data_IF_137728659793
#
_entry.id   IF_137728659793
#
_cell.length_a   1.000
_cell.length_b   1.000
_cell.length_c   1.000
_cell.angle_alpha   90.00
_cell.angle_beta   90.00
_cell.angle_gamma   90.00
#
_symmetry.space_group_name_H-M   'P 1'
#
loop_
_entity.id
_entity.type
_entity.pdbx_description
1 polymer ?
#
# COMPACT_ATOMS: atom_id res chain seq x y z
N UNK A 1 -21.06 13.12 26.32
CA UNK A 1 -19.80 14.00 26.79
C UNK A 1 -19.15 12.43 27.01
N UNK A 2 -19.40 11.55 27.75
CA UNK A 2 -18.84 9.74 27.86
C UNK A 2 -17.96 9.35 26.36
N UNK A 3 -18.72 9.00 25.83
CA UNK A 3 -18.76 8.61 24.28
C UNK A 3 -17.67 9.37 23.59
N UNK A 4 -17.81 10.76 23.55
CA UNK A 4 -16.84 11.33 23.30
C UNK A 4 -15.85 11.72 23.30
N UNK A 5 -15.11 11.57 24.72
CA UNK A 5 -14.06 11.51 25.53
C UNK A 5 -13.25 9.70 25.68
N UNK A 6 -14.37 8.98 25.07
CA UNK A 6 -13.76 7.91 25.09
C UNK A 6 -12.88 7.63 23.32
N UNK A 7 -13.91 7.98 22.43
CA UNK A 7 -13.67 8.30 21.49
C UNK A 7 -12.36 8.97 20.94
N UNK A 8 -12.08 10.25 21.79
CA UNK A 8 -11.26 10.71 21.10
C UNK A 8 -9.64 10.46 22.29
N UNK A 9 -9.67 9.53 23.07
CA UNK A 9 -9.09 8.63 23.83
C UNK A 9 -8.65 7.82 22.99
N UNK A 10 -9.55 6.57 22.59
CA UNK A 10 -8.58 5.85 21.54
C UNK A 10 -8.39 6.37 20.18
N UNK A 11 -8.48 7.58 19.80
CA UNK A 11 -7.73 7.82 18.54
C UNK A 11 -6.38 8.48 18.78
N UNK A 12 -6.07 8.71 20.23
CA UNK A 12 -4.85 9.46 21.00
C UNK A 12 -3.95 8.33 21.35
N UNK A 13 -4.66 7.38 22.43
CA UNK A 13 -4.54 6.01 22.41
C UNK A 13 -4.32 4.95 21.93
N UNK A 14 -4.69 5.42 20.50
CA UNK A 14 -4.89 4.26 19.41
C UNK A 14 -3.68 4.24 18.81
N UNK A 15 -2.86 5.98 18.15
CA UNK A 15 -1.62 6.07 17.21
C UNK A 15 -0.69 6.25 18.63
N UNK A 16 -0.32 6.72 19.57
CA UNK A 16 0.88 6.38 20.66
C UNK A 16 1.74 5.11 20.07
N UNK A 17 1.09 3.77 20.43
CA UNK A 17 1.74 2.33 20.09
C UNK A 17 1.96 2.28 18.40
N UNK A 18 1.50 2.90 17.61
CA UNK A 18 1.89 3.24 15.77
C UNK A 18 2.71 3.74 15.82
N UNK A 19 3.15 4.87 16.24
CA UNK A 19 4.44 5.75 16.75
C UNK A 19 5.84 5.14 17.48
N UNK A 20 5.68 4.05 18.42
CA UNK A 20 6.72 3.61 19.17
C UNK A 20 6.51 2.46 18.88
N UNK A 21 6.04 1.21 18.59
CA UNK A 21 6.30 0.07 18.38
C UNK A 21 7.37 0.04 16.76
N UNK A 22 6.92 0.72 15.68
CA UNK A 22 7.86 0.56 14.33
C UNK A 22 9.19 1.09 14.35
N UNK A 23 10.09 1.64 15.14
CA UNK A 23 10.94 2.47 15.65
C UNK A 23 11.81 1.40 16.11
N UNK A 24 10.95 0.11 17.27
CA UNK A 24 11.75 -0.35 18.20
C UNK A 24 11.69 -2.06 17.33
N UNK A 25 10.68 -2.65 16.89
CA UNK A 25 10.90 -3.79 15.89
C UNK A 25 12.02 -3.73 14.73
N UNK A 26 11.64 -2.39 13.60
CA UNK A 26 12.21 -2.02 13.10
C UNK A 26 13.95 -2.43 12.90
N UNK A 27 14.42 -1.53 14.30
CA UNK A 27 15.42 -1.97 14.52
C UNK A 27 16.39 -3.22 14.86
N UNK A 28 15.15 -4.03 15.32
CA UNK A 28 15.77 -5.56 15.47
C UNK A 28 15.32 -6.52 14.31
N UNK A 29 14.56 -5.76 13.36
CA UNK A 29 14.22 -6.60 11.92
C UNK A 29 15.35 -6.07 10.52
N UNK A 30 15.60 -4.53 10.81
CA UNK A 30 17.07 -4.17 9.98
C UNK A 30 18.37 -4.76 10.39
N UNK A 31 18.77 -4.94 11.80
CA UNK A 31 20.14 -5.45 12.24
C UNK A 31 19.78 -6.97 12.07
N UNK A 32 18.82 -8.47 11.76
CA UNK A 32 18.85 -9.09 11.65
C UNK A 32 18.96 -8.97 9.73
N UNK A 33 18.03 -8.31 8.98
CA UNK A 33 18.30 -8.32 7.50
C UNK A 33 19.60 -8.24 6.83
N UNK A 34 20.13 -7.26 7.72
CA UNK A 34 21.68 -6.91 7.72
C UNK A 34 22.60 -7.90 7.82
N UNK A 35 22.60 -8.66 8.96
CA UNK A 35 23.68 -10.05 8.78
C UNK A 35 23.17 -10.81 7.80
N UNK A 36 22.15 -11.03 7.49
CA UNK A 36 21.23 -12.38 6.75
C UNK A 36 22.09 -12.08 5.35
N UNK A 37 22.04 -10.61 4.94
CA UNK A 37 22.71 -9.94 3.73
C UNK A 37 24.29 -10.02 3.66
N UNK A 38 24.87 -9.97 5.11
CA UNK A 38 26.38 -9.82 4.90
C UNK A 38 27.06 -11.55 4.78
N UNK A 39 26.06 -12.31 5.32
CA UNK A 39 26.18 -13.64 5.38
C UNK A 39 26.57 -14.29 3.54
N UNK A 40 25.07 -14.06 3.11
CA UNK A 40 24.47 -14.15 1.61
C UNK A 40 23.52 -13.56 1.04
N UNK A 41 24.15 -12.40 0.12
CA UNK A 41 23.46 -11.69 -0.83
C UNK A 41 22.31 -11.70 -1.24
N UNK A 42 22.52 -13.22 -1.47
CA UNK A 42 21.07 -14.03 -2.62
C UNK A 42 20.09 -14.55 -1.30
N UNK A 43 20.31 -14.42 -0.44
CA UNK A 43 19.14 -14.59 1.05
C UNK A 43 18.10 -13.31 1.53
N UNK A 44 19.03 -12.26 1.47
CA UNK A 44 18.79 -10.95 1.41
C UNK A 44 17.41 -10.56 0.41
N UNK A 45 17.85 -10.68 -0.84
CA UNK A 45 17.19 -10.41 -1.88
C UNK A 45 15.93 -11.26 -1.92
N UNK A 46 16.08 -13.08 -1.73
CA UNK A 46 14.94 -13.23 -1.85
C UNK A 46 14.06 -13.03 -0.54
N UNK A 47 14.76 -12.72 1.13
CA UNK A 47 13.86 -12.30 2.16
C UNK A 47 13.02 -11.06 1.92
N UNK A 48 13.85 -9.80 0.53
CA UNK A 48 12.88 -8.93 0.70
C UNK A 48 11.71 -8.55 -0.25
N UNK A 49 11.71 -9.23 -0.75
CA UNK A 49 10.87 -10.02 -2.57
C UNK A 49 9.97 -10.91 -1.80
N UNK A 50 10.07 -11.80 -0.94
CA UNK A 50 8.76 -12.91 -0.09
C UNK A 50 8.12 -11.18 0.93
N UNK A 51 8.96 -10.76 1.32
CA UNK A 51 8.45 -9.64 2.52
C UNK A 51 7.46 -8.85 1.27
N UNK A 52 7.46 -8.44 -0.02
CA UNK A 52 6.80 -7.58 -0.54
C UNK A 52 5.92 -8.07 -1.09
N UNK A 53 5.60 -9.76 -1.34
CA UNK A 53 4.76 -10.45 -1.74
C UNK A 53 3.79 -11.09 -0.89
N UNK A 54 4.32 -10.91 0.13
CA UNK A 54 3.21 -10.90 1.52
C UNK A 54 2.39 -9.73 1.89
N UNK A 55 2.91 -8.56 1.02
CA UNK A 55 1.94 -7.45 1.67
C UNK A 55 0.76 -7.21 0.56
N UNK A 56 1.06 -7.78 -0.62
CA UNK A 56 0.35 -7.72 -1.73
C UNK A 56 -0.75 -8.96 -1.60
N UNK A 57 -0.27 -9.77 -1.04
CA UNK A 57 -1.21 -11.40 -0.92
C UNK A 57 -2.36 -10.39 0.40
N UNK A 58 -2.04 -9.89 1.28
CA UNK A 58 -2.85 -9.37 2.44
C UNK A 58 -3.63 -8.47 2.05
N UNK A 59 -3.11 -7.94 0.87
CA UNK A 59 -4.68 -6.40 0.20
C UNK A 59 -5.26 -7.38 -1.11
N UNK A 60 -4.91 -8.59 -1.52
CA UNK A 60 -5.32 -9.18 -2.34
C UNK A 60 -6.62 -9.53 -2.02
N UNK A 61 -6.66 -10.13 -0.72
CA UNK A 61 -8.08 -10.93 -0.54
C UNK A 61 -9.44 -9.72 -0.35
N UNK A 62 -8.57 -8.47 0.09
CA UNK A 62 -10.03 -7.34 0.61
C UNK A 62 -10.22 -6.89 -0.77
N UNK A 63 -9.93 -6.97 -2.31
CA UNK A 63 -9.65 -7.01 -3.37
C UNK A 63 -10.99 -7.78 -3.70
N UNK A 64 -10.63 -9.02 -3.90
CA UNK A 64 -12.07 -10.02 -4.36
C UNK A 64 -12.84 -10.25 -3.04
N UNK A 65 -12.74 -9.31 -2.01
CA UNK A 65 -14.05 -10.02 -0.92
C UNK A 65 -15.65 -9.49 -1.50
N UNK A 66 -15.88 -7.98 -2.22
CA UNK A 66 -16.30 -7.79 -2.70
C UNK A 66 -17.43 -8.84 -4.02
N UNK A 67 -16.72 -9.41 -4.92
CA UNK A 67 -16.99 -10.10 -6.03
C UNK A 67 -18.51 -10.76 -5.66
N UNK A 68 -19.16 -11.57 -4.56
CA UNK A 68 -20.33 -11.92 -4.06
C UNK A 68 -21.03 -10.89 -4.24
N UNK A 69 -21.54 -9.10 -4.25
CA UNK A 69 -22.32 -8.24 -3.60
C UNK A 69 -22.51 -8.14 -5.13
N UNK A 70 -22.58 -8.19 -6.62
CA UNK A 70 -22.74 -8.12 -7.42
C UNK A 70 -22.50 -7.39 -7.94
N UNK A 71 -23.10 -6.23 -9.85
CA UNK A 71 -21.72 -5.76 -10.25
C UNK A 71 -20.94 -4.75 -9.66
N UNK A 72 -21.72 -4.57 -8.62
CA UNK A 72 -20.62 -3.82 -7.53
C UNK A 72 -19.47 -4.26 -7.01
N UNK A 73 -19.30 -5.38 -7.15
CA UNK A 73 -17.94 -6.29 -7.08
C UNK A 73 -16.95 -6.20 -7.68
N UNK A 74 -16.94 -5.89 -8.86
CA UNK A 74 -15.85 -5.85 -9.79
C UNK A 74 -15.25 -4.17 -9.80
N UNK A 75 -15.36 -3.29 -9.93
CA UNK A 75 -14.49 -1.82 -9.25
C UNK A 75 -13.95 -2.22 -8.29
N UNK A 76 -13.22 -2.77 -8.03
CA UNK A 76 -12.01 -3.11 -6.40
C UNK A 76 -10.80 -3.51 -7.84
N UNK A 77 -11.55 -4.03 -8.58
CA UNK A 77 -10.90 -5.41 -9.72
C UNK A 77 -10.18 -4.14 -10.94
N UNK A 78 -10.93 -3.29 -11.35
CA UNK A 78 -10.96 -2.31 -12.42
C UNK A 78 -10.24 -1.02 -11.90
N UNK A 79 -10.52 -0.86 -10.44
CA UNK A 79 -9.60 0.42 -10.22
C UNK A 79 -7.79 -0.18 -9.56
N UNK A 80 -7.96 -1.53 -9.25
CA UNK A 80 -6.74 -1.87 -9.24
C UNK A 80 -5.44 -2.23 -10.56
N UNK A 81 -6.46 -2.54 -11.51
CA UNK A 81 -6.19 -2.60 -12.71
C UNK A 81 -5.52 -1.72 -13.34
N UNK A 82 -6.46 -0.35 -13.26
CA UNK A 82 -6.04 0.92 -13.35
C UNK A 82 -4.76 1.87 -12.36
N UNK A 83 -4.63 1.25 -11.04
CA UNK A 83 -3.65 1.90 -10.65
C UNK A 83 -2.44 1.27 -11.24
N UNK A 84 -2.67 0.19 -11.24
CA UNK A 84 -1.28 -0.70 -11.85
C UNK A 84 -0.48 0.26 -13.26
N UNK A 85 -1.98 0.55 -13.72
CA UNK A 85 -1.65 1.09 -15.54
C UNK A 85 -0.90 2.88 -15.07
N UNK A 86 -1.55 3.34 -14.35
CA UNK A 86 -1.23 4.59 -14.04
C UNK A 86 0.41 4.17 -13.38
N UNK A 87 0.98 3.36 -12.51
CA UNK A 87 2.13 3.45 -11.81
C UNK A 87 3.04 2.55 -12.69
N UNK A 88 2.86 1.92 -13.54
CA UNK A 88 3.67 1.37 -14.99
C UNK A 88 3.72 2.68 -15.94
N UNK A 89 2.89 3.85 -16.29
CA UNK A 89 3.13 4.67 -16.69
C UNK A 89 3.60 5.97 -16.60
N UNK A 90 3.80 6.00 -14.81
CA UNK A 90 4.39 6.67 -14.18
C UNK A 90 6.33 6.07 -14.04
N UNK A 91 6.29 4.93 -14.24
CA UNK A 91 7.49 3.95 -13.98
C UNK A 91 7.75 4.70 -15.29
N UNK A 92 7.23 4.32 -16.45
CA UNK A 92 7.93 4.35 -17.28
C UNK A 92 8.32 6.12 -18.28
N UNK A 93 7.47 6.96 -17.46
CA UNK A 93 8.12 8.44 -17.69
C UNK A 93 9.04 8.63 -16.87
N UNK A 94 9.21 8.26 -15.89
CA UNK A 94 10.70 8.53 -15.12
C UNK A 94 11.87 7.75 -15.59
N UNK A 95 11.62 7.07 -15.93
CA UNK A 95 13.11 6.10 -17.00
C UNK A 95 13.15 6.74 -18.10
N UNK A 96 12.15 7.44 -18.94
CA UNK A 96 12.39 8.29 -19.57
C UNK A 96 12.72 10.14 -19.72
N UNK A 97 11.98 10.27 -18.36
CA UNK A 97 12.29 11.81 -18.36
C UNK A 97 13.17 12.36 -17.28
N UNK A 98 13.56 10.86 -16.82
CA UNK A 98 14.78 11.18 -15.57
C UNK A 98 14.61 12.39 -14.69
N UNK A 99 13.69 12.15 -14.20
CA UNK A 99 12.88 13.09 -13.05
C UNK A 99 12.45 12.60 -11.74
N UNK A 100 14.03 12.17 -10.72
CA UNK A 100 13.73 11.31 -9.50
C UNK A 100 12.92 12.05 -8.73
N UNK A 101 12.60 13.49 -8.91
CA UNK A 101 11.17 13.80 -7.93
C UNK A 101 9.54 13.50 -8.46
N UNK A 102 9.54 12.46 -9.71
CA UNK A 102 8.04 12.31 -9.88
C UNK A 102 8.17 10.55 -9.09
N UNK A 103 8.83 9.99 -8.75
CA UNK A 103 9.26 8.73 -7.81
C UNK A 103 8.49 8.98 -6.53
N UNK A 104 8.98 10.27 -5.81
CA UNK A 104 8.24 10.66 -4.55
C UNK A 104 6.35 10.79 -4.84
N UNK A 105 6.49 11.52 -6.06
CA UNK A 105 5.06 11.87 -6.02
C UNK A 105 4.28 10.58 -6.91
N UNK A 106 4.92 9.57 -7.76
CA UNK A 106 4.09 8.43 -8.51
C UNK A 106 3.36 7.88 -6.98
N UNK A 107 3.68 7.91 -6.25
CA UNK A 107 2.60 6.73 -5.27
C UNK A 107 1.35 8.14 -5.03
N UNK A 108 1.63 9.10 -4.62
CA UNK A 108 0.31 9.84 -4.27
C UNK A 108 -0.44 10.05 -5.13
N UNK A 109 0.18 10.06 -6.55
CA UNK A 109 -0.69 10.71 -8.05
C UNK A 109 -1.57 9.32 -8.19
N UNK A 110 -0.89 8.14 -8.10
CA UNK A 110 -1.48 7.18 -8.71
C UNK A 110 -3.11 6.75 -7.56
N UNK A 111 -2.73 6.76 -5.98
CA UNK A 111 -3.41 6.96 -5.49
C UNK A 111 -4.82 8.01 -5.62
N UNK A 112 -4.50 9.45 -6.07
CA UNK A 112 -5.47 9.91 -6.51
C UNK A 112 -6.26 9.75 -7.47
N UNK A 113 -5.27 9.38 -8.52
CA UNK A 113 -5.52 8.75 -9.73
C UNK A 113 -6.47 7.66 -9.94
N UNK A 114 -6.07 6.55 -9.53
CA UNK A 114 -7.47 5.95 -8.65
C UNK A 114 -8.55 6.01 -7.92
N UNK A 115 -8.21 6.75 -6.84
CA UNK A 115 -9.82 7.28 -6.21
C UNK A 115 -10.49 7.77 -6.97
N UNK A 116 -10.04 8.82 -8.14
CA UNK A 116 -10.94 9.06 -9.19
C UNK A 116 -11.38 8.22 -9.76
N UNK A 117 -10.63 7.47 -10.61
CA UNK A 117 -11.48 6.64 -11.55
C UNK A 117 -12.60 5.66 -10.65
N UNK A 118 -12.24 5.22 -9.60
CA UNK A 118 -13.27 4.92 -8.72
C UNK A 118 -14.88 5.17 -8.48
N UNK A 119 -14.25 6.61 -8.19
CA UNK A 119 -15.71 7.46 -7.97
C UNK A 119 -16.06 7.93 -9.67
N UNK A 120 -15.65 7.71 -10.37
CA UNK A 120 -16.27 7.86 -11.83
C UNK A 120 -16.84 6.73 -12.20
N UNK A 121 -16.46 5.38 -11.77
CA UNK A 121 -16.54 4.17 -12.67
C UNK A 121 -18.46 3.71 -11.81
N UNK A 122 -18.15 3.88 -10.36
CA UNK A 122 -19.29 4.12 -8.99
C UNK A 122 -20.93 4.37 -9.87
N UNK A 123 -20.69 5.41 -10.52
CA UNK A 123 -22.05 5.93 -10.79
C UNK A 123 -22.46 5.44 -12.23
N UNK A 124 -21.56 4.98 -12.83
CA UNK A 124 -21.41 4.17 -14.30
C UNK A 124 -21.94 2.56 -14.16
N UNK A 125 -21.93 2.20 -13.05
CA UNK A 125 -22.39 0.58 -12.78
C UNK A 125 -23.45 0.34 -11.72
N UNK A 126 -23.73 1.11 -11.23
CA UNK A 126 -25.03 1.66 -9.91
C UNK A 126 -26.47 2.46 -10.60
#
# INVERSE_FOLDING_TARGET
PKVYSAIAWVMTLGIMPSVILPPILMKKIQGGMIKLKNKDSKWGDIFMTSMFLGMISAFLGMVFANIRTGIAGWIPIFVLLFSALLMAVCGLLIKKCGMAWLETYALSISMVGAMIFAVVITPVLV
#
